data_IF_976922825536
#
_entry.id   IF_976922825536
#
_cell.length_a   1.000
_cell.length_b   1.000
_cell.length_c   1.000
_cell.angle_alpha   90.00
_cell.angle_beta   90.00
_cell.angle_gamma   90.00
#
_symmetry.space_group_name_H-M   'P 1'
#
loop_
_entity.id
_entity.type
_entity.pdbx_description
1 polymer ?
#
# COMPACT_ATOMS: atom_id res chain seq x y z
N UNK A 1 -2.15 0.69 6.22
CA UNK A 1 -1.46 0.23 5.48
C UNK A 1 -1.65 -1.53 5.19
N UNK A 2 -2.07 -1.48 6.97
CA UNK A 2 -2.50 -2.88 7.38
C UNK A 2 -3.41 -3.94 6.29
N UNK A 3 -4.44 -3.03 5.83
CA UNK A 3 -5.45 -3.81 4.56
C UNK A 3 -4.80 -3.75 3.18
N UNK A 4 -3.73 -3.20 2.91
CA UNK A 4 -3.14 -3.11 1.78
C UNK A 4 -2.06 -4.47 1.75
N UNK A 5 -2.38 -4.67 2.80
CA UNK A 5 -0.50 -5.71 3.17
C UNK A 5 -1.71 -7.56 2.87
N UNK A 6 -2.24 -7.33 3.75
CA UNK A 6 -4.02 -8.18 3.78
C UNK A 6 -4.36 -8.42 2.07
N UNK A 7 -4.53 -7.55 2.09
CA UNK A 7 -5.15 -7.35 0.20
C UNK A 7 -4.29 -8.29 -0.47
N UNK A 8 -3.21 -8.34 -0.91
CA UNK A 8 -2.15 -8.86 -1.41
C UNK A 8 -2.14 -10.55 -0.97
N UNK A 9 -2.47 -11.26 0.08
CA UNK A 9 -2.81 -12.73 0.09
C UNK A 9 -4.20 -12.88 -1.19
N UNK A 10 -5.29 -12.15 -1.44
CA UNK A 10 -5.81 -12.67 -2.78
C UNK A 10 -5.15 -12.17 -4.15
N UNK A 11 -3.91 -12.37 -4.50
CA UNK A 11 -2.85 -12.80 -5.03
C UNK A 11 -2.24 -13.67 -5.55
N UNK A 12 -2.16 -14.44 -4.00
CA UNK A 12 -1.48 -15.70 -4.03
C UNK A 12 -2.45 -16.81 -3.30
N UNK A 13 -3.56 -16.72 -3.53
CA UNK A 13 -4.12 -17.84 -2.48
C UNK A 13 -4.05 -19.37 -2.49
N UNK A 14 -3.97 -19.98 -3.10
CA UNK A 14 -2.90 -21.13 -3.33
C UNK A 14 -1.55 -21.31 -2.09
N UNK A 15 -0.41 -20.12 -2.13
CA UNK A 15 0.36 -20.20 -0.93
C UNK A 15 0.17 -19.48 0.45
N UNK A 16 -1.13 -18.51 0.25
CA UNK A 16 -1.51 -18.83 1.52
C UNK A 16 -2.45 -19.90 2.26
N UNK A 17 -2.86 -20.57 1.37
CA UNK A 17 -3.87 -21.51 1.72
C UNK A 17 -2.62 -22.34 2.53
N UNK A 18 -1.76 -23.09 1.82
CA UNK A 18 -0.66 -23.87 2.41
C UNK A 18 0.25 -23.52 3.67
N UNK A 19 0.09 -22.21 3.38
CA UNK A 19 1.07 -21.72 4.67
C UNK A 19 -0.14 -21.92 5.87
N UNK A 20 -1.08 -21.27 5.78
CA UNK A 20 -2.07 -21.55 6.38
C UNK A 20 -2.31 -23.06 7.75
N UNK A 21 -2.44 -23.93 6.55
CA UNK A 21 -2.24 -25.22 7.15
C UNK A 21 -0.98 -25.39 7.97
N UNK A 22 0.00 -24.96 7.83
CA UNK A 22 1.30 -25.37 8.04
C UNK A 22 1.40 -24.41 9.65
N UNK A 23 0.87 -23.18 9.28
CA UNK A 23 0.65 -22.49 11.11
C UNK A 23 -0.05 -23.47 11.91
N UNK A 24 -1.25 -23.98 11.53
CA UNK A 24 -2.30 -24.73 12.27
C UNK A 24 -1.29 -25.48 12.62
N UNK A 25 -0.21 -26.57 12.25
CA UNK A 25 0.24 -27.74 13.06
C UNK A 25 1.38 -27.41 13.85
N UNK A 26 1.80 -26.16 13.56
CA UNK A 26 3.30 -25.57 14.35
C UNK A 26 2.76 -25.04 15.60
N UNK A 27 1.14 -24.18 15.51
CA UNK A 27 0.53 -23.43 16.69
C UNK A 27 -0.13 -24.52 17.57
N UNK A 28 -0.97 -25.90 17.15
CA UNK A 28 -1.27 -26.53 17.48
C UNK A 28 -1.45 -27.25 19.03
N UNK A 29 -0.15 -27.49 19.59
CA UNK A 29 0.37 -27.32 21.14
C UNK A 29 0.21 -25.91 21.76
N UNK A 30 -0.41 -24.65 21.12
CA UNK A 30 -0.84 -24.24 21.86
C UNK A 30 -1.68 -23.39 22.23
N UNK A 31 -2.99 -24.38 21.30
CA UNK A 31 -4.07 -24.20 21.82
C UNK A 31 -4.84 -24.78 22.64
N UNK A 32 -5.83 -24.56 23.66
CA UNK A 32 -6.49 -24.80 24.54
C UNK A 32 -7.74 -26.28 24.18
N UNK A 33 -8.29 -26.95 24.90
CA UNK A 33 -8.85 -27.22 25.13
C UNK A 33 -10.00 -27.27 26.24
N UNK A 34 -11.25 -26.88 25.85
CA UNK A 34 -12.02 -26.05 26.55
C UNK A 34 -13.58 -27.12 26.47
N UNK A 35 -14.45 -27.06 27.63
CA UNK A 35 -15.68 -27.01 27.54
C UNK A 35 -16.69 -27.11 26.30
N UNK A 36 -16.15 -25.79 25.59
CA UNK A 36 -16.83 -25.23 24.52
C UNK A 36 -16.33 -25.33 23.35
N UNK A 37 -15.11 -26.74 23.36
CA UNK A 37 -14.46 -26.27 21.95
C UNK A 37 -12.78 -25.89 22.44
N UNK A 38 -12.25 -26.01 20.85
CA UNK A 38 -11.09 -25.41 20.56
C UNK A 38 -10.91 -24.35 21.02
N UNK A 39 -10.12 -23.48 21.63
CA UNK A 39 -9.68 -22.18 22.05
C UNK A 39 -7.90 -21.86 21.66
N UNK A 40 -8.35 -20.71 20.55
CA UNK A 40 -8.63 -20.30 19.61
C UNK A 40 -9.31 -21.15 18.87
N UNK A 41 -10.59 -20.99 18.07
CA UNK A 41 -11.06 -21.98 17.17
C UNK A 41 -10.64 -21.29 15.79
N UNK A 42 -10.59 -22.72 14.84
CA UNK A 42 -10.31 -22.16 13.75
C UNK A 42 -10.52 -20.99 12.87
N UNK A 43 -11.25 -20.20 12.76
CA UNK A 43 -11.50 -19.17 12.17
C UNK A 43 -10.71 -17.97 13.26
N UNK A 44 -10.76 -17.83 14.39
CA UNK A 44 -9.95 -16.90 15.46
C UNK A 44 -8.44 -16.60 15.32
N UNK A 45 -8.08 -18.48 14.60
CA UNK A 45 -6.97 -18.36 14.69
C UNK A 45 -6.38 -17.83 13.03
N UNK A 46 -7.39 -18.15 12.16
CA UNK A 46 -7.36 -17.54 10.63
C UNK A 46 -7.09 -16.12 11.01
N UNK A 47 -8.30 -15.68 11.41
CA UNK A 47 -8.12 -13.39 12.01
C UNK A 47 -6.91 -13.73 12.22
N UNK A 48 -6.35 -14.24 13.67
CA UNK A 48 -5.24 -14.27 13.92
C UNK A 48 -3.82 -13.72 12.85
N UNK A 49 -3.90 -14.58 11.91
CA UNK A 49 -2.88 -14.70 10.94
C UNK A 49 -3.05 -13.74 9.74
N UNK A 50 -4.20 -13.50 9.83
CA UNK A 50 -3.97 -12.27 8.82
C UNK A 50 -3.45 -11.01 9.34
N UNK A 51 -4.05 -10.63 10.86
CA UNK A 51 -3.35 -9.74 11.16
C UNK A 51 -2.17 -9.50 11.22
N UNK A 52 -1.64 -10.82 11.84
CA UNK A 52 -0.32 -10.75 11.68
C UNK A 52 0.45 -10.46 10.19
N UNK A 53 -0.30 -11.12 9.51
CA UNK A 53 0.46 -10.26 7.89
C UNK A 53 0.27 -8.86 7.73
N UNK A 54 -0.67 -8.31 8.02
CA UNK A 54 -1.50 -7.01 8.11
C UNK A 54 0.05 -6.26 8.81
N UNK A 55 0.07 -6.12 10.06
CA UNK A 55 0.61 -5.71 11.21
C UNK A 55 1.75 -6.21 11.11
N UNK A 56 2.49 -7.20 10.54
CA UNK A 56 4.13 -7.62 11.04
C UNK A 56 5.41 -6.27 10.82
N UNK A 57 5.92 -5.89 12.04
CA UNK A 57 6.49 -4.74 12.29
C UNK A 57 7.71 -4.85 11.43
N UNK A 58 7.94 -3.50 10.90
CA UNK A 58 9.09 -3.20 9.53
C UNK A 58 10.30 -3.54 10.37
N UNK A 59 11.28 -4.48 9.72
CA UNK A 59 12.42 -4.54 10.06
C UNK A 59 12.33 -6.45 11.14
N UNK A 60 11.68 -7.20 10.82
CA UNK A 60 11.43 -8.20 11.72
C UNK A 60 10.48 -7.69 12.75
N UNK A 61 10.48 -9.00 14.05
CA UNK A 61 9.70 -8.65 15.23
C UNK A 61 10.59 -8.52 16.06
N UNK A 62 10.39 -6.74 16.44
CA UNK A 62 11.33 -6.23 17.52
C UNK A 62 11.24 -7.79 18.78
N UNK A 63 12.54 -7.41 19.44
CA UNK A 63 12.76 -7.58 20.64
C UNK A 63 11.92 -7.25 22.06
N UNK A 64 10.32 -6.01 21.46
CA UNK A 64 9.71 -5.64 22.19
C UNK A 64 8.62 -6.43 22.61
N UNK A 65 8.09 -6.85 23.68
CA UNK A 65 6.71 -7.27 24.18
C UNK A 65 5.73 -6.33 24.07
N UNK A 66 5.83 -5.44 23.22
CA UNK A 66 4.95 -4.05 22.61
C UNK A 66 3.93 -4.72 22.09
N UNK A 67 4.67 -5.75 20.64
CA UNK A 67 3.90 -6.55 19.79
C UNK A 67 2.82 -7.26 20.28
N UNK A 68 3.68 -8.15 21.36
CA UNK A 68 2.47 -8.92 21.85
C UNK A 68 1.22 -8.39 22.21
N UNK A 69 1.21 -7.48 23.05
CA UNK A 69 0.33 -6.57 23.68
C UNK A 69 -0.60 -6.36 22.59
N UNK A 70 0.10 -5.70 21.75
CA UNK A 70 -0.84 -5.20 20.19
C UNK A 70 -1.86 -6.11 20.12
N UNK A 71 -1.28 -7.15 19.81
CA UNK A 71 -1.77 -8.21 19.16
C UNK A 71 -3.12 -9.05 20.10
N UNK A 72 -2.66 -9.28 21.30
CA UNK A 72 -3.08 -9.72 21.96
C UNK A 72 -4.48 -8.74 22.26
N UNK A 73 -4.26 -7.46 22.65
CA UNK A 73 -5.07 -6.50 22.92
C UNK A 73 -6.27 -6.48 21.79
N UNK A 74 -5.91 -6.57 20.18
CA UNK A 74 -6.56 -6.92 19.29
C UNK A 74 -7.60 -8.00 19.28
N UNK A 75 -6.95 -9.13 19.45
CA UNK A 75 -7.64 -10.16 19.44
C UNK A 75 -8.63 -10.39 20.70
N UNK A 76 -8.76 -9.80 21.64
CA UNK A 76 -9.71 -9.46 22.82
C UNK A 76 -11.04 -9.19 22.51
N UNK A 77 -10.30 -7.87 21.98
CA UNK A 77 -11.46 -6.80 21.05
C UNK A 77 -12.37 -7.29 20.04
N UNK A 78 -11.19 -7.88 19.40
CA UNK A 78 -12.10 -8.64 17.75
C UNK A 78 -12.98 -9.84 18.18
N UNK A 79 -12.87 -10.56 18.91
CA UNK A 79 -13.32 -12.09 19.93
C UNK A 79 -14.87 -11.55 20.55
N UNK A 80 -14.61 -10.63 21.47
CA UNK A 80 -16.20 -10.04 21.72
C UNK A 80 -16.64 -9.12 20.88
N UNK A 81 -16.11 -8.49 19.96
CA UNK A 81 -16.98 -7.71 19.03
C UNK A 81 -18.21 -8.96 17.98
N UNK A 82 -17.12 -9.71 17.64
CA UNK A 82 -17.77 -11.24 17.35
C UNK A 82 -18.78 -12.31 17.43
N UNK A 83 -19.00 -11.74 19.28
CA UNK A 83 -19.75 -12.49 20.15
C UNK A 83 -19.99 -14.20 19.72
N UNK A 84 -19.27 -15.10 19.25
CA UNK A 84 -18.93 -15.98 19.48
C UNK A 84 -18.94 -16.83 20.15
N UNK A 85 -18.02 -16.51 20.95
CA UNK A 85 -17.22 -17.58 22.59
C UNK A 85 -17.34 -16.61 23.14
N UNK A 86 -17.06 -15.42 23.19
CA UNK A 86 -17.20 -14.05 24.54
C UNK A 86 -17.69 -13.23 23.96
N UNK A 87 -17.78 -12.27 25.02
CA UNK A 87 -18.54 -10.59 24.70
C UNK A 87 -18.27 -9.53 25.66
N UNK A 88 -18.66 -8.19 25.39
CA UNK A 88 -18.17 -7.54 26.31
C UNK A 88 -18.89 -7.43 27.66
N UNK A 89 -20.61 -8.08 27.21
CA UNK A 89 -21.36 -8.20 28.51
C UNK A 89 -21.51 -9.80 29.56
N UNK A 90 -20.91 -10.16 29.17
CA UNK A 90 -20.38 -11.89 29.32
C UNK A 90 -19.79 -12.17 28.82
N UNK A 91 -18.35 -11.70 29.41
CA UNK A 91 -17.08 -12.69 29.27
C UNK A 91 -16.96 -13.89 29.29
N UNK A 92 -16.33 -14.61 28.93
CA UNK A 92 -15.76 -16.09 29.00
C UNK A 92 -14.54 -15.77 29.26
N UNK A 93 -14.45 -15.78 30.51
CA UNK A 93 -12.61 -15.66 31.05
C UNK A 93 -11.51 -16.90 30.70
N UNK A 94 -12.35 -18.02 30.54
CA UNK A 94 -11.47 -19.28 30.30
C UNK A 94 -11.18 -19.24 28.80
N UNK A 95 -12.16 -18.67 27.80
CA UNK A 95 -11.49 -18.64 26.16
C UNK A 95 -10.85 -17.32 25.98
N UNK A 96 -11.20 -16.54 26.72
CA UNK A 96 -10.15 -14.82 26.71
C UNK A 96 -9.04 -15.27 27.27
N UNK A 97 -8.72 -15.95 28.62
CA UNK A 97 -7.16 -16.49 28.65
C UNK A 97 -6.29 -17.39 27.91
N UNK A 98 -7.10 -18.75 27.33
CA UNK A 98 -6.79 -19.51 26.26
C UNK A 98 -5.98 -18.91 25.16
N UNK A 99 -6.96 -17.87 24.62
CA UNK A 99 -6.62 -16.78 23.17
C UNK A 99 -5.05 -15.93 23.68
N UNK A 100 -5.16 -15.54 24.92
CA UNK A 100 -4.01 -14.79 25.40
C UNK A 100 -3.14 -15.61 25.60
N UNK A 101 -2.96 -16.76 26.12
CA UNK A 101 -1.40 -17.63 26.36
C UNK A 101 -1.30 -17.93 24.88
N UNK A 102 -2.02 -18.30 24.13
CA UNK A 102 -1.92 -18.80 22.50
C UNK A 102 -1.34 -17.43 22.15
N UNK A 103 -1.53 -16.36 21.81
CA UNK A 103 -0.94 -15.28 21.17
C UNK A 103 0.50 -15.34 21.91
N UNK A 104 0.79 -15.20 23.39
CA UNK A 104 1.60 -14.89 23.57
C UNK A 104 2.67 -15.91 23.78
N UNK A 105 2.17 -17.18 23.40
CA UNK A 105 3.05 -18.78 23.34
C UNK A 105 3.57 -18.74 21.61
N UNK A 106 2.66 -18.17 20.40
CA UNK A 106 3.05 -18.10 19.52
C UNK A 106 3.64 -17.69 18.85
N UNK A 107 3.99 -16.24 19.57
CA UNK A 107 4.83 -15.35 19.07
C UNK A 107 6.21 -15.28 19.86
N UNK A 108 6.34 -15.95 21.21
CA UNK A 108 7.80 -16.43 22.00
C UNK A 108 8.42 -17.08 21.46
N UNK A 109 9.82 -16.12 20.81
CA UNK A 109 11.21 -16.85 20.16
C UNK A 109 11.81 -18.16 20.54
N UNK A 110 11.36 -17.91 21.94
CA UNK A 110 12.23 -19.62 22.54
C UNK A 110 10.92 -20.32 22.40
N UNK A 111 9.76 -20.29 22.11
CA UNK A 111 8.79 -21.55 22.23
C UNK A 111 8.17 -21.94 20.80
N UNK A 112 8.53 -21.01 19.97
CA UNK A 112 8.05 -21.00 18.54
C UNK A 112 8.74 -20.48 17.71
N UNK A 113 9.99 -20.57 17.67
CA UNK A 113 10.98 -19.85 16.12
C UNK A 113 10.63 -20.58 14.95
N UNK A 114 10.18 -21.54 14.74
CA UNK A 114 10.11 -22.36 13.47
C UNK A 114 8.79 -21.58 12.82
N UNK A 115 7.57 -21.13 13.90
CA UNK A 115 6.70 -20.21 13.13
C UNK A 115 6.87 -19.01 12.80
N UNK A 116 7.63 -18.32 14.24
CA UNK A 116 8.48 -17.02 13.49
C UNK A 116 8.99 -16.86 12.45
N UNK A 117 9.97 -17.66 12.13
CA UNK A 117 10.89 -17.97 10.68
C UNK A 117 10.03 -18.42 9.84
N UNK A 118 9.27 -19.21 9.47
CA UNK A 118 7.87 -19.30 8.18
C UNK A 118 7.19 -18.00 7.85
N UNK A 119 6.46 -17.29 9.02
CA UNK A 119 5.97 -16.11 9.48
C UNK A 119 6.98 -15.07 8.27
N UNK A 120 7.91 -15.11 9.12
CA UNK A 120 8.83 -13.54 8.61
C UNK A 120 9.07 -13.72 7.15
N UNK A 121 9.33 -15.07 6.74
CA UNK A 121 9.51 -15.18 5.20
C UNK A 121 8.53 -15.24 4.52
N UNK A 122 7.42 -15.44 4.80
CA UNK A 122 5.80 -15.25 4.49
C UNK A 122 5.78 -13.69 3.95
N UNK A 123 5.95 -13.37 5.07
CA UNK A 123 5.33 -11.68 5.38
C UNK A 123 6.26 -10.91 4.04
N UNK A 124 7.38 -11.46 3.63
CA UNK A 124 8.52 -10.41 2.71
C UNK A 124 7.24 -10.11 1.48
N UNK A 125 6.84 -11.11 1.00
CA UNK A 125 6.29 -10.75 -0.53
C UNK A 125 4.64 -9.39 -0.28
N UNK A 126 4.32 -10.06 0.73
CA UNK A 126 2.83 -9.08 1.60
C UNK A 126 3.33 -7.88 1.44
N UNK A 127 4.59 -7.40 2.12
CA UNK A 127 5.05 -6.42 2.67
C UNK A 127 5.25 -5.32 1.65
N UNK A 128 6.67 -5.84 0.74
CA UNK A 128 6.66 -5.23 -0.23
C UNK A 128 5.69 -4.80 -1.59
N UNK A 129 4.97 -5.75 -1.35
CA UNK A 129 4.13 -5.39 -2.39
C UNK A 129 2.92 -4.48 -2.00
N UNK A 130 2.60 -4.16 -0.34
CA UNK A 130 1.95 -3.73 0.52
C UNK A 130 2.41 -2.16 0.02
N UNK A 131 4.35 -1.58 0.58
CA UNK A 131 4.38 -0.57 -0.14
C UNK A 131 3.98 -0.18 -1.29
N UNK A 132 3.80 -0.83 -2.59
CA UNK A 132 3.62 -0.39 -3.34
C UNK A 132 1.90 0.05 -4.07
N UNK A 133 1.12 -1.07 -3.17
CA UNK A 133 -0.23 -0.86 -3.03
C UNK A 133 -0.88 0.42 -1.89
N UNK A 134 0.28 0.73 -1.07
CA UNK A 134 0.24 2.17 -0.12
C UNK A 134 0.31 3.37 -1.12
N UNK A 135 1.45 3.17 -2.09
CA UNK A 135 1.44 4.17 -2.98
C UNK A 135 0.19 4.75 -3.77
N UNK A 136 -0.30 3.27 -4.28
CA UNK A 136 -0.95 3.65 -4.99
C UNK A 136 -2.51 4.11 -4.43
N UNK A 137 -2.80 3.70 -3.32
CA UNK A 137 -4.26 4.16 -2.67
C UNK A 137 -4.03 5.81 -2.34
N UNK A 138 -2.48 5.79 -2.45
CA UNK A 138 -2.06 7.42 -1.56
C UNK A 138 -2.29 8.17 -2.69
N UNK A 139 -2.03 8.38 -3.56
CA UNK A 139 -2.17 8.65 -5.26
C UNK A 139 -3.45 8.58 -5.58
N UNK A 140 -4.53 7.70 -5.82
CA UNK A 140 -5.56 7.76 -5.93
C UNK A 140 -6.45 8.30 -5.46
N UNK A 141 -5.96 8.32 -3.86
CA UNK A 141 -7.04 9.43 -2.80
C UNK A 141 -6.59 10.90 -2.67
N UNK A 142 -5.41 10.85 -3.51
CA UNK A 142 -5.01 12.55 -3.89
C UNK A 142 -5.55 12.91 -4.90
N UNK A 143 -5.76 12.50 -5.82
CA UNK A 143 -6.09 12.75 -7.49
C UNK A 143 -7.38 12.45 -7.80
N UNK A 144 -8.01 11.35 -7.24
CA UNK A 144 -9.59 11.39 -7.61
C UNK A 144 -10.60 12.63 -7.24
N UNK A 145 -11.98 12.82 -7.36
CA UNK A 145 -12.21 13.44 -7.14
C UNK A 145 -13.08 13.66 -5.84
N UNK A 146 -13.36 14.35 -5.54
CA UNK A 146 -13.56 14.72 -3.67
C UNK A 146 -12.33 15.50 -3.06
N UNK A 147 -12.43 15.55 -1.84
CA UNK A 147 -11.47 16.23 -0.92
C UNK A 147 -10.79 14.85 -0.26
N UNK A 148 -9.41 14.89 -0.43
CA UNK A 148 -8.76 13.86 0.12
C UNK A 148 -8.36 14.37 1.48
N UNK A 149 -8.45 13.27 2.64
CA UNK A 149 -9.13 13.26 3.79
C UNK A 149 -7.16 12.10 4.01
N UNK A 150 -6.33 12.73 5.37
CA UNK A 150 -4.83 12.50 5.59
C UNK A 150 -5.35 12.49 7.29
N UNK A 151 -5.71 10.60 7.36
CA UNK A 151 -5.67 10.76 9.13
C UNK A 151 -4.05 11.11 9.73
N UNK A 152 -3.60 11.42 10.90
CA UNK A 152 -2.42 11.26 11.25
C UNK A 152 -1.35 10.85 11.63
N UNK A 153 -0.07 10.95 11.09
CA UNK A 153 0.49 9.82 11.34
C UNK A 153 0.97 8.98 9.44
N UNK A 154 0.05 9.11 8.92
CA UNK A 154 -0.28 8.52 7.66
C UNK A 154 0.12 8.74 6.38
N UNK A 155 0.62 9.52 7.10
CA UNK A 155 2.42 10.20 5.36
C UNK A 155 3.36 9.16 5.49
N UNK A 156 3.83 8.53 6.44
CA UNK A 156 4.32 6.89 6.45
C UNK A 156 3.59 5.83 6.61
N UNK A 157 4.01 4.68 6.68
CA UNK A 157 3.45 3.54 6.67
C UNK A 157 2.96 3.23 8.02
N UNK A 158 1.66 3.27 8.04
CA UNK A 158 0.39 3.09 9.03
C UNK A 158 0.11 1.13 8.95
N UNK A 159 0.66 0.73 10.34
CA UNK A 159 0.38 -0.21 10.69
C UNK A 159 -0.35 -0.71 11.72
N UNK A 160 -1.18 0.40 12.41
CA UNK A 160 -2.16 0.27 13.45
C UNK A 160 -3.24 -0.74 12.90
N UNK A 161 -3.62 -1.38 14.16
CA UNK A 161 -4.99 -2.03 14.03
C UNK A 161 -6.13 -1.04 14.81
N UNK A 162 -7.40 -1.61 15.14
CA UNK A 162 -8.61 -0.54 15.46
C UNK A 162 -8.09 0.00 16.84
N UNK A 163 -9.07 0.96 17.34
CA UNK A 163 -8.70 1.44 18.60
C UNK A 163 -8.82 0.81 19.63
N UNK A 164 -7.65 0.85 20.76
CA UNK A 164 -6.65 2.41 20.54
C UNK A 164 -5.86 2.09 20.01
N UNK A 165 -5.11 1.35 19.03
CA UNK A 165 -4.05 1.28 18.23
C UNK A 165 -3.90 2.10 17.75
N UNK A 166 -4.72 2.87 16.82
CA UNK A 166 -4.79 3.84 15.88
C UNK A 166 -4.71 5.13 16.14
N UNK A 167 -4.50 5.29 17.48
CA UNK A 167 -4.74 6.33 18.37
C UNK A 167 -2.90 6.92 18.99
N UNK A 168 -2.24 6.03 18.97
CA UNK A 168 -0.61 5.76 19.17
C UNK A 168 -0.23 7.09 19.26
N UNK A 169 0.99 8.01 19.82
CA UNK A 169 1.79 9.29 19.14
C UNK A 169 2.66 9.41 18.39
N UNK A 170 2.06 10.51 17.19
CA UNK A 170 2.74 10.85 15.92
C UNK A 170 4.16 11.38 16.35
N UNK A 171 4.85 11.30 15.91
CA UNK A 171 6.40 11.78 15.88
C UNK A 171 6.50 12.89 14.82
N UNK A 172 5.76 13.38 14.47
CA UNK A 172 5.94 15.13 13.79
C UNK A 172 7.49 15.77 13.67
N UNK A 173 8.09 15.54 14.56
CA UNK A 173 9.44 15.91 14.49
C UNK A 173 10.23 14.79 13.23
N UNK A 174 10.12 14.03 13.54
CA UNK A 174 10.94 13.03 12.36
C UNK A 174 10.33 13.43 11.16
N UNK A 175 8.96 13.27 10.75
CA UNK A 175 7.95 13.58 9.34
C UNK A 175 8.78 15.09 8.91
N UNK A 176 8.86 16.05 9.75
CA UNK A 176 9.32 17.53 9.57
C UNK A 176 10.57 17.51 8.84
N UNK A 177 11.51 16.64 9.53
CA UNK A 177 13.14 15.98 9.44
C UNK A 177 13.44 15.91 7.67
N UNK A 178 12.06 14.71 7.77
CA UNK A 178 12.09 13.80 6.50
C UNK A 178 12.10 14.71 5.53
N UNK A 179 11.29 15.10 5.22
CA UNK A 179 10.42 16.09 4.26
C UNK A 179 11.33 17.42 3.93
N UNK A 180 11.80 17.83 4.77
CA UNK A 180 12.88 18.73 4.06
C UNK A 180 14.09 18.07 3.77
N UNK A 181 14.46 17.07 4.86
CA UNK A 181 16.03 16.47 3.88
C UNK A 181 15.36 16.05 2.44
N UNK A 182 14.47 15.44 2.38
CA UNK A 182 13.64 14.91 0.72
C UNK A 182 14.04 15.62 -0.25
N UNK A 183 12.80 17.23 -0.07
CA UNK A 183 13.00 18.35 -0.37
C UNK A 183 14.58 18.94 -0.71
N UNK A 184 15.29 18.71 0.13
CA UNK A 184 16.92 19.49 -0.28
C UNK A 184 17.27 18.33 -1.29
N UNK A 185 17.77 17.07 -1.23
CA UNK A 185 18.01 16.18 -1.78
C UNK A 185 17.39 16.18 -3.27
N UNK A 186 15.74 16.50 -3.70
CA UNK A 186 14.92 16.30 -4.73
C UNK A 186 15.44 17.58 -5.78
N UNK A 187 16.05 19.12 -5.11
CA UNK A 187 16.52 20.43 -5.80
C UNK A 187 17.55 19.83 -6.16
N UNK A 188 18.76 19.07 -5.61
CA UNK A 188 20.11 18.87 -5.81
C UNK A 188 20.08 17.55 -7.06
N UNK A 189 19.11 17.21 -6.90
CA UNK A 189 19.14 15.55 -7.91
C UNK A 189 18.31 15.40 -7.59
N UNK A 190 17.24 15.48 -8.68
CA UNK A 190 15.35 15.06 -8.67
C UNK A 190 15.90 13.09 -9.08
N UNK A 191 16.65 12.68 -9.91
CA UNK A 191 16.77 11.38 -10.44
C UNK A 191 17.34 10.56 -9.37
N UNK A 192 18.81 10.90 -8.60
CA UNK A 192 19.01 10.65 -7.64
C UNK A 192 17.73 9.95 -6.31
N UNK A 193 17.60 11.16 -5.77
CA UNK A 193 16.55 11.41 -4.81
C UNK A 193 15.33 10.35 -4.74
N UNK A 194 14.64 10.07 -6.09
CA UNK A 194 13.66 9.25 -6.52
C UNK A 194 14.53 7.47 -6.34
N UNK A 195 15.62 7.08 -6.93
CA UNK A 195 16.22 6.50 -7.48
C UNK A 195 16.89 5.52 -5.66
N UNK A 196 16.71 6.55 -4.72
CA UNK A 196 16.75 5.93 -2.91
C UNK A 196 15.37 5.74 -2.43
N UNK A 197 14.44 6.78 -2.73
CA UNK A 197 13.34 6.54 -2.24
C UNK A 197 12.69 5.18 -2.58
N UNK A 198 12.70 4.32 -3.72
CA UNK A 198 12.40 2.89 -4.31
C UNK A 198 13.45 1.99 -3.70
N UNK A 199 14.95 1.95 -3.20
CA UNK A 199 15.53 1.33 -2.75
C UNK A 199 15.19 0.67 -1.71
N UNK A 200 14.97 1.79 -0.51
CA UNK A 200 14.19 1.55 0.69
C UNK A 200 13.17 2.34 1.20
N UNK A 201 12.10 1.53 0.53
CA UNK A 201 10.59 1.94 0.61
C UNK A 201 10.24 1.66 2.27
N UNK A 202 10.88 0.85 2.83
CA UNK A 202 10.03 0.87 4.33
C UNK A 202 10.77 1.94 5.26
N UNK A 203 11.20 2.81 4.98
CA UNK A 203 11.44 3.78 5.87
C UNK A 203 9.66 4.77 5.32
N UNK A 204 9.05 4.89 4.77
CA UNK A 204 7.86 5.41 4.68
C UNK A 204 8.02 7.04 3.86
N UNK A 205 9.60 7.28 3.94
CA UNK A 205 9.61 8.61 3.10
C UNK A 205 9.17 8.69 1.52
N UNK A 206 9.27 7.36 1.05
CA UNK A 206 8.39 7.63 -0.63
C UNK A 206 6.92 7.51 -0.69
N UNK A 207 6.17 7.29 0.42
CA UNK A 207 5.18 7.61 0.46
C UNK A 207 4.22 8.63 1.19
N UNK A 208 5.26 9.12 1.83
CA UNK A 208 5.71 10.93 2.42
C UNK A 208 6.41 11.66 0.95
N UNK A 209 7.16 11.41 0.00
CA UNK A 209 7.40 12.26 -0.93
C UNK A 209 5.75 12.31 -2.12
N UNK A 210 5.40 10.70 -2.30
CA UNK A 210 4.37 10.89 -3.33
C UNK A 210 3.18 11.80 -2.63
N UNK A 211 2.59 11.74 -1.39
CA UNK A 211 1.55 12.28 -0.88
C UNK A 211 1.79 13.96 -0.83
N UNK A 212 2.98 14.43 -0.23
CA UNK A 212 3.52 15.68 -0.45
C UNK A 212 3.27 16.13 -1.97
N UNK A 213 3.96 16.01 -2.77
CA UNK A 213 3.96 16.39 -4.67
C UNK A 213 2.52 16.56 -5.01
N UNK A 214 1.87 15.65 -4.46
CA UNK A 214 0.50 15.35 -5.41
C UNK A 214 -0.35 16.06 -4.47
N UNK A 215 0.03 16.48 -3.09
CA UNK A 215 -1.05 17.44 -2.13
C UNK A 215 -0.46 18.91 -2.91
N UNK A 216 0.92 18.70 -3.29
CA UNK A 216 1.54 20.64 -3.94
C UNK A 216 1.28 20.48 -5.06
N UNK A 217 0.57 19.67 -6.37
CA UNK A 217 0.36 19.94 -7.17
C UNK A 217 -1.74 20.82 -7.17
N UNK A 218 -2.02 19.55 -6.56
CA UNK A 218 -3.48 19.74 -5.96
C UNK A 218 -3.90 21.21 -5.38
N UNK A 219 -3.02 22.04 -4.74
CA UNK A 219 -2.99 22.91 -3.94
C UNK A 219 -2.86 23.99 -5.43
N UNK A 220 -1.49 24.06 -6.12
CA UNK A 220 -1.30 24.88 -7.59
C UNK A 220 -2.21 24.50 -8.62
N UNK A 221 -2.92 23.40 -8.88
CA UNK A 221 -4.26 23.46 -10.04
C UNK A 221 -5.67 22.77 -9.46
N UNK A 222 -5.72 24.02 -8.67
CA UNK A 222 -7.13 23.43 -7.71
C UNK A 222 -8.66 23.27 -8.42
N UNK A 223 -8.38 24.06 -9.59
CA UNK A 223 -9.36 24.15 -10.88
C UNK A 223 -9.52 22.51 -11.49
N UNK A 224 -8.21 21.79 -12.04
CA UNK A 224 -8.39 20.63 -12.41
C UNK A 224 -8.95 19.72 -11.69
N UNK A 225 -8.62 19.54 -10.06
CA UNK A 225 -8.91 18.79 -9.59
C UNK A 225 -10.29 18.89 -8.95
N UNK A 226 -11.32 19.63 -8.45
CA UNK A 226 -12.21 20.23 -8.22
C UNK A 226 -13.37 19.97 -8.97
N UNK A 227 -13.47 20.27 -10.77
CA UNK A 227 -14.05 20.87 -12.11
C UNK A 227 -13.58 20.02 -12.46
N UNK A 228 -12.30 19.70 -12.82
CA UNK A 228 -11.80 18.49 -13.61
C UNK A 228 -12.51 17.42 -14.20
N UNK A 229 -12.99 17.40 -15.94
CA UNK A 229 -13.44 16.06 -15.95
C UNK A 229 -12.80 14.71 -15.49
N UNK A 230 -13.21 13.83 -15.25
CA UNK A 230 -12.40 12.55 -15.25
C UNK A 230 -12.65 11.34 -16.49
N UNK A 231 -11.19 11.25 -16.77
CA UNK A 231 -11.05 10.60 -17.98
C UNK A 231 -10.49 9.29 -17.88
N UNK A 232 -11.01 8.68 -18.04
CA UNK A 232 -10.29 7.09 -18.06
C UNK A 232 -9.21 6.37 -19.06
N UNK A 233 -8.19 6.22 -18.90
CA UNK A 233 -7.53 6.28 -20.25
C UNK A 233 -7.24 4.69 -20.89
N UNK A 234 -7.27 4.61 -22.03
CA UNK A 234 -6.91 3.28 -22.28
C UNK A 234 -5.51 2.60 -22.10
N UNK A 235 -5.01 1.47 -21.88
CA UNK A 235 -4.49 0.47 -21.63
C UNK A 235 -3.90 -0.62 -22.49
N UNK A 236 -2.84 -0.56 -22.81
CA UNK A 236 -2.43 -1.83 -24.30
C UNK A 236 -1.49 -2.36 -23.94
N UNK A 237 -1.37 -3.57 -24.73
CA UNK A 237 -0.07 -4.79 -24.55
C UNK A 237 -0.09 -5.03 -23.02
N UNK A 238 0.81 -6.07 -22.62
CA UNK A 238 0.85 -7.64 -22.11
C UNK A 238 0.47 -7.28 -20.15
N UNK A 239 1.11 -6.60 -20.00
CA UNK A 239 0.25 -5.87 -18.48
C UNK A 239 -1.25 -4.50 -18.11
N UNK A 240 -2.11 -4.59 -19.51
CA UNK A 240 -2.78 -3.73 -19.52
C UNK A 240 -3.69 -3.87 -18.22
N UNK A 241 -3.95 -5.39 -17.49
CA UNK A 241 -5.04 -5.51 -16.40
C UNK A 241 -4.13 -5.26 -15.13
N UNK A 242 -2.80 -4.75 -15.11
CA UNK A 242 -2.40 -4.08 -13.76
C UNK A 242 -1.70 -2.91 -13.87
N UNK A 243 -2.43 -2.04 -14.58
CA UNK A 243 -2.50 -0.44 -14.36
C UNK A 243 -4.16 -0.02 -14.19
N UNK A 244 -3.94 1.30 -13.65
CA UNK A 244 -5.23 2.11 -13.70
C UNK A 244 -4.78 3.51 -13.62
N UNK A 245 -5.15 4.49 -14.95
CA UNK A 245 -4.82 5.37 -15.47
C UNK A 245 -5.84 6.20 -15.59
N UNK A 246 -6.23 7.38 -15.39
CA UNK A 246 -6.98 8.61 -15.96
C UNK A 246 -6.47 9.65 -15.98
N UNK A 247 -6.73 10.77 -16.76
CA UNK A 247 -6.30 12.16 -16.68
C UNK A 247 -7.38 13.08 -15.81
N UNK A 248 -7.60 14.28 -15.22
CA UNK A 248 -8.21 14.85 -14.72
C UNK A 248 -8.01 16.20 -15.45
N UNK A 249 -8.86 16.79 -16.25
CA UNK A 249 -8.90 17.61 -17.41
C UNK A 249 -10.09 19.05 -17.34
N UNK A 250 -9.39 20.26 -16.79
CA UNK A 250 -10.04 21.69 -17.27
C UNK A 250 -9.11 22.30 -18.24
N UNK A 251 -9.88 23.41 -18.93
CA UNK A 251 -9.82 24.29 -19.93
C UNK A 251 -7.73 24.54 -20.14
N UNK A 252 -6.98 24.51 -21.08
CA UNK A 252 -5.35 24.76 -20.79
C UNK A 252 -5.02 23.91 -19.89
N UNK A 253 -5.88 22.67 -18.90
CA UNK A 253 -4.84 22.15 -18.17
C UNK A 253 -5.22 20.70 -17.78
N UNK A 254 -4.29 19.43 -18.29
CA UNK A 254 -4.12 17.99 -17.60
C UNK A 254 -3.66 17.77 -16.55
N UNK A 255 -4.16 16.87 -15.98
CA UNK A 255 -3.40 16.22 -14.72
C UNK A 255 -3.39 14.23 -14.81
N UNK A 256 -2.76 13.49 -15.35
CA UNK A 256 -2.53 12.30 -15.86
C UNK A 256 -1.88 11.33 -14.36
N UNK A 257 -2.80 10.52 -13.90
CA UNK A 257 -2.59 9.75 -13.35
C UNK A 257 -2.32 8.15 -13.45
N UNK A 258 -1.15 7.54 -13.11
CA UNK A 258 -0.82 6.30 -13.59
C UNK A 258 -0.55 5.21 -12.07
N UNK A 259 -1.14 4.22 -11.67
CA UNK A 259 -1.06 3.41 -10.81
C UNK A 259 -1.03 2.21 -11.35
N UNK A 260 0.28 1.33 -11.18
CA UNK A 260 -0.32 -0.25 -11.77
C UNK A 260 -0.80 -1.22 -10.22
N UNK A 261 -1.06 -2.52 -10.26
CA UNK A 261 -1.99 -2.63 -9.19
C UNK A 261 -0.88 -4.89 -9.77
N UNK A 262 -1.32 -5.72 -8.62
CA UNK A 262 -1.38 -6.87 -8.50
C UNK A 262 0.32 -6.97 -9.07
N UNK A 263 0.97 -6.86 -7.76
CA UNK A 263 2.33 -6.87 -8.02
C UNK A 263 2.98 -8.12 -7.90
N UNK A 264 2.17 -9.06 -7.60
CA UNK A 264 2.89 -10.73 -7.05
C UNK A 264 2.71 -11.31 -8.32
N UNK A 265 2.22 -10.51 -9.79
CA UNK A 265 2.11 -11.00 -10.59
C UNK A 265 3.59 -10.59 -11.90
N UNK A 266 4.27 -9.68 -11.07
CA UNK A 266 5.82 -9.11 -11.30
C UNK A 266 6.74 -10.44 -11.54
N UNK A 267 6.58 -11.60 -11.31
CA UNK A 267 7.66 -12.43 -10.75
C UNK A 267 8.79 -11.92 -10.35
N UNK A 268 9.89 -12.07 -10.53
CA UNK A 268 11.15 -11.76 -9.69
C UNK A 268 11.41 -10.07 -9.78
N UNK A 269 10.74 -9.53 -10.33
CA UNK A 269 10.23 -7.99 -10.43
C UNK A 269 9.57 -7.30 -9.82
N UNK A 270 8.26 -8.39 -8.70
CA UNK A 270 7.71 -7.58 -7.78
C UNK A 270 8.54 -6.33 -6.75
N UNK A 271 9.50 -6.65 -6.59
CA UNK A 271 10.25 -5.50 -5.53
C UNK A 271 10.52 -4.39 -6.07
N UNK A 272 10.59 -4.31 -7.56
CA UNK A 272 10.97 -2.92 -8.49
C UNK A 272 10.19 -2.98 -9.71
N UNK A 273 8.90 -3.40 -9.94
CA UNK A 273 8.19 -3.07 -10.94
C UNK A 273 8.37 -2.05 -12.10
N UNK A 274 9.64 -1.66 -12.05
CA UNK A 274 9.82 -0.49 -12.64
C UNK A 274 10.67 -0.66 -14.06
N UNK A 275 10.35 0.34 -14.94
CA UNK A 275 11.11 0.43 -16.35
C UNK A 275 10.79 -0.85 -17.58
N UNK A 276 11.90 -1.20 -17.45
CA UNK A 276 11.20 -2.86 -18.46
C UNK A 276 10.85 -4.33 -17.76
N UNK A 277 10.04 -4.38 -17.04
CA UNK A 277 9.54 -4.91 -16.25
C UNK A 277 8.01 -4.63 -16.69
N UNK A 278 7.50 -3.32 -17.64
CA UNK A 278 6.67 -3.05 -18.10
C UNK A 278 6.45 -3.58 -19.75
N UNK A 279 7.41 -4.43 -20.17
CA UNK A 279 7.12 -4.49 -21.42
C UNK A 279 6.98 -3.70 -22.56
N UNK A 280 6.04 -4.40 -23.68
CA UNK A 280 5.31 -3.72 -24.17
C UNK A 280 3.66 -2.82 -23.68
N UNK A 281 3.92 -2.47 -22.72
CA UNK A 281 2.14 -2.14 -22.06
C UNK A 281 2.36 -0.26 -22.68
N UNK A 282 1.38 -0.04 -22.89
CA UNK A 282 1.38 1.67 -23.22
C UNK A 282 -0.28 1.89 -23.03
N UNK A 283 0.22 3.86 -22.27
CA UNK A 283 -1.16 4.54 -22.42
C UNK A 283 -1.23 4.78 -23.50
N UNK A 284 -2.57 4.59 -24.07
CA UNK A 284 -3.41 5.39 -25.54
C UNK A 284 -3.97 6.59 -25.16
N UNK A 285 -3.72 7.48 -25.85
CA UNK A 285 -4.57 9.08 -25.82
C UNK A 285 -5.48 9.12 -26.93
N UNK A 286 -6.53 9.69 -27.10
CA UNK A 286 -7.67 10.21 -28.38
C UNK A 286 -6.32 10.28 -29.29
N UNK A 287 -7.23 10.52 -30.53
CA UNK A 287 -5.97 10.48 -32.40
C UNK A 287 -5.50 12.07 -32.43
N UNK A 288 -6.58 12.65 -31.54
CA UNK A 288 -6.26 14.37 -31.69
C UNK A 288 -5.59 14.90 -30.50
N UNK A 289 -4.93 14.00 -29.57
CA UNK A 289 -4.12 14.72 -28.77
C UNK A 289 -2.34 14.59 -29.24
N UNK A 290 -2.55 15.72 -29.72
CA UNK A 290 -0.97 16.41 -29.94
C UNK A 290 0.02 15.95 -28.99
N UNK A 291 1.35 15.32 -29.80
CA UNK A 291 2.55 15.13 -28.90
C UNK A 291 2.75 16.14 -28.14
N UNK A 292 2.50 16.00 -26.86
CA UNK A 292 2.94 16.97 -26.04
C UNK A 292 4.01 16.63 -24.89
N UNK A 293 4.84 17.70 -24.20
CA UNK A 293 5.61 17.64 -23.20
C UNK A 293 4.66 17.25 -21.80
N UNK A 294 4.55 15.98 -21.17
CA UNK A 294 4.68 16.26 -19.82
C UNK A 294 5.32 15.70 -18.50
N UNK A 295 4.95 16.98 -17.63
CA UNK A 295 6.55 16.14 -16.85
C UNK A 295 5.95 15.56 -15.70
N UNK A 296 6.31 15.04 -15.32
CA UNK A 296 6.15 13.84 -14.52
C UNK A 296 7.07 14.60 -12.46
N UNK A 297 5.91 15.13 -12.12
CA UNK A 297 5.60 15.69 -11.07
C UNK A 297 6.66 15.06 -9.83
N UNK A 298 6.68 13.79 -9.42
CA UNK A 298 7.09 13.06 -9.26
C UNK A 298 8.62 13.39 -9.20
N UNK A 299 9.24 12.93 -10.29
CA UNK A 299 10.78 12.52 -10.80
C UNK A 299 10.76 13.56 -11.34
N UNK A 300 10.45 14.80 -11.77
CA UNK A 300 11.01 16.13 -12.86
C UNK A 300 11.34 15.54 -14.31
N UNK A 301 11.17 14.26 -14.16
CA UNK A 301 11.10 14.18 -15.79
C UNK A 301 10.17 14.52 -16.99
N UNK A 302 10.82 14.34 -18.34
CA UNK A 302 9.40 15.11 -19.10
C UNK A 302 9.30 13.96 -20.13
N UNK A 303 8.30 13.28 -20.31
CA UNK A 303 7.62 12.24 -21.57
C UNK A 303 6.97 13.05 -22.07
N UNK A 304 7.25 12.56 -23.76
CA UNK A 304 6.26 12.64 -24.86
C UNK A 304 5.73 11.75 -25.56
N UNK A 305 4.17 12.08 -25.71
CA UNK A 305 3.49 10.99 -26.15
C UNK A 305 3.66 11.51 -28.00
N UNK A 306 4.18 9.53 -27.93
CA UNK A 306 4.18 9.64 -29.71
C UNK A 306 3.05 10.16 -30.25
N UNK A 307 4.16 10.40 -31.85
CA UNK A 307 2.63 10.66 -32.83
C UNK A 307 1.85 9.67 -33.01
N UNK A 308 1.83 8.44 -32.76
CA UNK A 308 0.86 7.72 -33.10
C UNK A 308 -0.29 8.05 -31.67
N UNK A 309 -0.21 8.66 -30.63
CA UNK A 309 -0.56 8.93 -29.43
C UNK A 309 -0.32 8.22 -28.33
N UNK A 310 0.75 7.44 -28.49
CA UNK A 310 0.97 6.18 -27.09
C UNK A 310 2.04 7.07 -26.12
N UNK A 311 1.97 6.31 -25.43
CA UNK A 311 3.11 6.60 -24.31
C UNK A 311 3.57 5.39 -23.40
N UNK A 312 4.76 5.00 -23.51
CA UNK A 312 5.35 3.50 -22.71
C UNK A 312 5.50 3.78 -21.35
N UNK A 313 4.57 2.93 -20.76
CA UNK A 313 4.83 2.30 -19.34
C UNK A 313 5.93 2.21 -18.28
N UNK A 314 6.89 1.53 -19.36
CA UNK A 314 8.59 1.54 -19.32
C UNK A 314 9.16 2.58 -19.07
N UNK A 315 8.60 3.61 -19.99
CA UNK A 315 8.77 5.39 -19.48
C UNK A 315 8.36 5.79 -18.44
N UNK A 316 7.19 5.79 -18.28
CA UNK A 316 6.15 6.75 -17.29
C UNK A 316 6.37 6.20 -15.97
N UNK A 317 6.79 4.64 -16.20
CA UNK A 317 7.15 3.81 -14.51
C UNK A 317 8.40 3.46 -14.26
N UNK A 318 9.82 4.13 -14.99
CA UNK A 318 10.83 4.07 -15.00
C UNK A 318 11.12 4.45 -13.81
N UNK A 319 11.23 5.41 -12.98
CA UNK A 319 11.74 5.55 -11.54
C UNK A 319 10.72 5.37 -10.26
N UNK A 320 9.14 5.46 -10.44
CA UNK A 320 8.97 4.59 -9.34
C UNK A 320 7.42 3.91 -10.43
N UNK A 321 6.93 3.05 -8.79
CA UNK A 321 5.40 2.24 -9.79
C UNK A 321 4.20 3.11 -9.77
N UNK A 322 4.45 4.50 -9.58
CA UNK A 322 3.00 5.32 -9.69
C UNK A 322 3.65 6.87 -10.51
N UNK A 323 2.71 7.30 -11.29
CA UNK A 323 3.27 8.36 -11.58
C UNK A 323 2.02 9.77 -11.78
N UNK A 324 2.73 10.54 -11.35
CA UNK A 324 1.77 11.89 -11.45
C UNK A 324 1.96 12.95 -12.92
N UNK A 325 1.23 12.95 -13.57
CA UNK A 325 2.14 13.86 -14.80
C UNK A 325 1.21 15.03 -15.48
N UNK A 326 1.86 16.43 -15.20
CA UNK A 326 1.09 17.64 -15.12
C UNK A 326 1.35 18.19 -16.77
N UNK A 327 0.45 18.55 -17.62
CA UNK A 327 0.61 18.90 -18.94
C UNK A 327 1.28 20.35 -19.26
N UNK A 328 2.33 20.57 -20.23
CA UNK A 328 2.92 21.73 -20.15
C UNK A 328 1.96 22.63 -21.32
N UNK A 329 1.37 23.40 -21.36
CA UNK A 329 0.45 24.08 -22.38
C UNK A 329 -1.44 23.58 -22.59
N UNK A 330 -1.79 24.45 -23.45
CA UNK A 330 -3.52 24.26 -23.36
C UNK A 330 -4.09 23.25 -23.86
N UNK A 331 -5.03 22.89 -23.07
CA UNK A 331 -5.62 21.41 -23.15
C UNK A 331 -7.32 21.09 -23.79
N UNK A 332 -7.43 22.15 -25.05
CA UNK A 332 -8.49 21.95 -25.47
C UNK A 332 -8.56 19.89 -25.95
N UNK A 333 -8.02 19.45 -26.67
CA UNK A 333 -8.02 18.21 -27.44
C UNK A 333 -8.56 16.94 -26.04
N UNK A 334 -8.18 16.91 -25.08
CA UNK A 334 -8.53 15.93 -23.94
C UNK A 334 -10.04 16.08 -23.83
N UNK A 335 -10.62 17.52 -23.78
CA UNK A 335 -12.20 17.37 -23.33
C UNK A 335 -12.82 17.37 -24.62
N UNK A 336 -12.50 17.07 -25.87
CA UNK A 336 -13.70 16.74 -27.02
C UNK A 336 -13.98 15.47 -27.44
N UNK A 337 -13.55 14.46 -26.50
CA UNK A 337 -13.76 12.70 -26.32
C UNK A 337 -14.66 12.84 -25.16
N UNK A 338 -14.37 13.51 -24.27
CA UNK A 338 -14.85 13.26 -22.76
C UNK A 338 -16.78 13.55 -22.65
N UNK A 339 -17.09 14.18 -23.75
CA UNK A 339 -18.56 14.54 -24.02
C UNK A 339 -18.54 13.40 -24.70
#
# INVERSE_FOLDING_TARGET
DTRLRIAVLSEMPGAWRRTVERWYALNERFASALPGGRAPSRHEEYLFYQTLVGTWPIGGLPSAPDYVARISGYMEKALKEAKQHTSWISPNEAHDQAVKAFVAAALDPARNADFLTDLERFVRKPQWAGYWNGLVQTLLKVTSPGVPDIYQGTEFWDLSLVDPDNRRLVDYGQRRRALASLNKRFEASPTQAVVRLVRRPHDGHVKLWVLHRALALRKRLPQVFTRGLYVPLAVSGARADQVIAFARVVEGKAVLTVVGRFWTRFGANFRQPLGSAWGNTVLTFPPNGSPRPWRNILTNETLTVSSEGTLPLSQVLASLPVALLESDGDTQNIREEAR
#
